data_IF_573930897890
#
_entry.id   IF_573930897890
#
_cell.length_a   1.000
_cell.length_b   1.000
_cell.length_c   1.000
_cell.angle_alpha   90.00
_cell.angle_beta   90.00
_cell.angle_gamma   90.00
#
_symmetry.space_group_name_H-M   'P 1'
#
loop_
_entity.id
_entity.type
_entity.pdbx_description
1 polymer ?
#
# COMPACT_ATOMS: atom_id res chain seq x y z
N UNK A 1 8.73 -7.97 29.03
CA UNK A 1 8.27 -6.34 29.05
C UNK A 1 7.51 -6.78 27.50
N UNK A 2 5.93 -6.46 27.84
CA UNK A 2 5.13 -6.65 26.85
C UNK A 2 5.00 -5.56 25.85
N UNK A 3 5.12 -5.17 24.51
CA UNK A 3 4.88 -4.57 24.14
C UNK A 3 4.23 -4.15 22.89
N UNK A 4 2.61 -3.98 23.11
CA UNK A 4 1.45 -4.63 22.07
C UNK A 4 2.25 -4.04 20.89
N UNK A 5 2.04 -2.89 20.41
CA UNK A 5 2.17 -1.89 19.46
C UNK A 5 3.77 -1.91 18.51
N UNK A 6 4.42 -2.35 18.73
CA UNK A 6 5.82 -3.11 17.62
C UNK A 6 5.59 -3.49 16.59
N UNK A 7 4.13 -3.80 16.42
CA UNK A 7 4.19 -4.15 14.86
C UNK A 7 3.08 -3.26 14.39
N UNK A 8 3.30 -2.45 14.61
CA UNK A 8 1.58 -1.35 14.06
C UNK A 8 2.78 -0.23 13.73
N UNK A 9 2.12 0.26 12.89
CA UNK A 9 2.46 1.69 12.07
C UNK A 9 1.15 2.64 12.16
N UNK A 10 1.20 3.59 12.66
CA UNK A 10 0.21 4.72 12.97
C UNK A 10 0.71 6.33 12.43
N UNK A 11 0.06 6.47 11.55
CA UNK A 11 0.14 7.76 10.82
C UNK A 11 -0.77 9.11 10.61
N UNK A 12 -0.65 9.94 11.36
CA UNK A 12 -1.65 11.05 11.57
C UNK A 12 -1.07 12.34 10.97
N UNK A 13 -1.82 12.71 9.87
CA UNK A 13 -1.50 14.03 9.33
C UNK A 13 -2.81 15.13 9.30
N UNK A 14 -2.45 16.15 9.25
CA UNK A 14 -3.39 17.27 9.40
C UNK A 14 -2.41 18.39 8.21
N UNK A 15 -3.38 18.34 7.27
CA UNK A 15 -2.64 18.62 6.04
C UNK A 15 -3.46 19.80 5.17
N UNK A 16 -2.82 21.13 5.23
CA UNK A 16 -4.28 22.33 4.70
C UNK A 16 -3.71 22.72 3.36
N UNK A 17 -4.92 22.23 2.84
CA UNK A 17 -4.64 22.74 0.90
C UNK A 17 -5.01 24.23 1.01
N UNK A 18 -3.94 25.21 0.08
CA UNK A 18 -4.11 26.08 -0.23
C UNK A 18 -4.30 26.37 -1.66
N UNK A 19 -5.61 26.78 -2.20
CA UNK A 19 -5.42 26.53 -3.98
C UNK A 19 -4.39 28.14 -4.54
N UNK A 20 -3.80 27.21 -5.45
CA UNK A 20 -2.69 27.98 -6.17
C UNK A 20 -3.36 29.26 -7.12
N UNK A 21 -4.86 29.22 -7.03
CA UNK A 21 -5.46 30.35 -8.37
C UNK A 21 -5.51 31.50 -7.32
N UNK A 22 -5.25 32.59 -6.71
CA UNK A 22 -5.40 33.80 -6.09
C UNK A 22 -6.58 34.66 -6.34
N UNK A 23 -7.85 33.85 -6.55
CA UNK A 23 -9.04 34.63 -7.03
C UNK A 23 -10.40 33.61 -6.18
N UNK A 24 -10.67 33.51 -4.82
CA UNK A 24 -11.93 33.37 -4.44
C UNK A 24 -12.10 31.62 -3.79
N UNK A 25 -10.59 31.11 -4.04
CA UNK A 25 -10.68 29.44 -3.36
C UNK A 25 -10.28 29.73 -1.86
N UNK A 26 -11.37 29.23 -1.02
CA UNK A 26 -11.48 28.43 0.25
C UNK A 26 -10.29 28.03 0.59
N UNK A 27 -9.15 28.00 1.51
CA UNK A 27 -8.34 26.92 1.88
C UNK A 27 -9.56 25.92 2.23
N UNK A 28 -8.76 24.78 2.21
CA UNK A 28 -9.46 23.49 2.91
C UNK A 28 -8.54 22.16 3.44
N UNK A 29 -8.80 22.10 5.01
CA UNK A 29 -8.19 21.10 5.90
C UNK A 29 -9.08 20.24 5.64
N UNK A 30 -7.74 19.32 5.34
CA UNK A 30 -7.81 17.62 5.48
C UNK A 30 -7.35 17.09 6.66
N UNK A 31 -8.39 15.78 7.55
CA UNK A 31 -7.52 15.77 8.23
C UNK A 31 -7.25 14.33 7.65
N UNK A 32 -5.91 13.49 7.69
CA UNK A 32 -6.13 12.32 7.37
C UNK A 32 -5.37 11.12 8.68
N UNK A 33 -6.15 9.68 8.31
CA UNK A 33 -5.43 9.28 9.65
C UNK A 33 -5.24 7.82 8.71
N UNK A 34 -3.89 7.09 8.64
CA UNK A 34 -3.56 5.68 8.36
C UNK A 34 -3.11 5.14 8.97
N UNK A 35 -2.90 3.82 8.90
CA UNK A 35 -2.83 2.65 9.81
C UNK A 35 -1.98 1.82 8.88
N UNK A 36 -1.05 0.65 9.46
CA UNK A 36 -0.78 -0.17 8.82
C UNK A 36 -0.37 -1.45 9.80
N UNK A 37 -1.19 -2.33 9.94
CA UNK A 37 -0.95 -3.99 10.66
C UNK A 37 -0.54 -4.87 10.10
N UNK A 38 0.18 -5.75 10.61
CA UNK A 38 0.79 -7.38 10.55
C UNK A 38 1.76 -7.42 9.32
N UNK A 39 2.38 -6.27 9.26
CA UNK A 39 3.71 -6.02 8.61
C UNK A 39 4.75 -6.16 9.37
N UNK A 40 4.63 -6.53 10.49
CA UNK A 40 6.29 -6.79 11.51
C UNK A 40 6.86 -7.89 11.69
N UNK A 41 7.63 -7.85 12.21
CA UNK A 41 8.17 -9.29 12.39
C UNK A 41 8.20 -10.47 11.81
N UNK A 42 7.95 -11.80 11.70
CA UNK A 42 8.25 -12.92 10.62
C UNK A 42 7.03 -12.84 9.45
N UNK A 43 6.11 -11.63 9.63
CA UNK A 43 5.52 -11.20 8.54
C UNK A 43 5.55 -9.97 8.06
N UNK A 44 7.06 -9.63 7.98
CA UNK A 44 7.31 -8.24 7.86
C UNK A 44 7.86 -8.72 5.56
N UNK A 45 7.83 -7.52 4.84
CA UNK A 45 8.49 -7.46 3.79
C UNK A 45 10.03 -7.68 3.25
N UNK A 46 10.24 -7.26 4.77
CA UNK A 46 11.88 -7.18 4.70
C UNK A 46 12.58 -8.29 4.79
N UNK A 47 13.83 -8.49 4.30
CA UNK A 47 14.95 -9.27 4.15
C UNK A 47 14.74 -10.23 5.40
N UNK A 48 14.29 -11.40 5.26
CA UNK A 48 14.60 -12.64 6.29
C UNK A 48 15.67 -13.17 6.13
N UNK A 49 16.88 -13.52 7.52
CA UNK A 49 18.18 -14.00 6.67
C UNK A 49 17.56 -15.31 7.23
N UNK A 50 17.11 -16.22 7.51
CA UNK A 50 16.65 -17.75 7.85
C UNK A 50 15.46 -18.26 7.24
N UNK A 51 15.94 -19.23 6.64
CA UNK A 51 14.95 -19.99 5.48
C UNK A 51 15.17 -19.82 4.22
N UNK A 52 14.00 -20.65 3.43
CA UNK A 52 14.68 -20.58 1.76
C UNK A 52 13.00 -19.66 1.35
N UNK A 53 12.73 -19.00 1.88
CA UNK A 53 10.96 -17.87 2.05
C UNK A 53 10.80 -17.92 3.36
N UNK A 54 9.94 -16.79 3.14
CA UNK A 54 8.72 -15.88 4.05
C UNK A 54 7.53 -15.85 3.48
N UNK A 55 6.62 -15.57 4.69
CA UNK A 55 5.00 -15.07 4.22
C UNK A 55 5.18 -13.50 5.10
N UNK A 56 4.88 -12.77 3.77
CA UNK A 56 4.91 -11.46 4.25
C UNK A 56 3.25 -11.03 4.03
N UNK A 57 2.46 -10.07 4.91
CA UNK A 57 1.08 -9.57 5.31
C UNK A 57 1.09 -7.76 5.16
N UNK A 58 0.19 -7.46 5.16
CA UNK A 58 0.57 -6.09 5.43
C UNK A 58 -1.19 -5.55 5.53
N UNK A 59 -2.11 -4.87 6.50
CA UNK A 59 -3.24 -4.49 6.21
C UNK A 59 -3.42 -2.50 6.10
N UNK A 60 -3.35 -2.65 5.52
CA UNK A 60 -3.08 -0.50 5.22
C UNK A 60 -4.93 -0.08 5.71
N UNK A 61 -4.95 0.40 6.21
CA UNK A 61 -5.98 1.68 6.13
C UNK A 61 -5.93 2.97 6.36
N UNK A 62 -6.68 3.42 5.76
CA UNK A 62 -6.68 5.19 5.54
C UNK A 62 -7.43 5.89 5.40
N UNK A 63 -8.18 6.69 6.00
CA UNK A 63 -9.17 7.40 5.96
C UNK A 63 -8.83 8.94 6.00
N UNK A 64 -9.49 10.08 5.10
CA UNK A 64 -9.48 11.43 4.82
C UNK A 64 -10.38 11.56 5.16
N UNK A 65 -10.74 13.11 5.72
CA UNK A 65 -12.14 13.84 6.00
C UNK A 65 -11.72 15.37 5.75
N UNK A 66 -12.39 16.35 4.68
CA UNK A 66 -12.21 17.50 4.18
C UNK A 66 -13.55 18.50 4.95
N UNK A 67 -12.67 19.03 5.82
CA UNK A 67 -13.53 19.77 6.75
C UNK A 67 -14.80 20.80 6.31
N UNK A 68 -14.32 21.51 5.31
CA UNK A 68 -14.97 22.28 4.28
C UNK A 68 -16.15 21.99 3.34
N UNK A 69 -15.71 20.56 2.58
CA UNK A 69 -16.73 20.40 1.33
C UNK A 69 -17.38 18.86 2.50
N UNK A 70 -17.37 18.69 3.50
CA UNK A 70 -17.98 17.74 4.38
C UNK A 70 -17.22 16.08 3.60
N UNK A 71 -16.44 15.82 3.14
CA UNK A 71 -16.34 15.22 2.17
C UNK A 71 -15.49 14.21 2.97
N UNK A 72 -15.84 12.80 2.74
CA UNK A 72 -15.06 11.66 3.29
C UNK A 72 -14.69 10.90 2.27
N UNK A 73 -13.67 10.80 2.45
CA UNK A 73 -12.26 8.86 1.89
C UNK A 73 -12.02 8.29 2.62
N UNK A 74 -12.39 6.59 2.63
CA UNK A 74 -11.80 5.81 3.76
C UNK A 74 -10.90 4.82 1.95
N UNK A 75 -9.82 4.41 1.98
CA UNK A 75 -9.38 3.04 1.67
C UNK A 75 -8.95 1.76 2.60
N UNK A 76 -9.43 0.86 2.74
CA UNK A 76 -8.68 -0.19 3.11
C UNK A 76 -8.46 -1.37 1.60
N UNK A 77 -6.56 -1.39 2.40
CA UNK A 77 -5.74 -2.30 1.38
C UNK A 77 -5.56 -3.30 2.18
N UNK A 78 -5.79 -4.54 1.60
CA UNK A 78 -5.32 -5.85 2.58
C UNK A 78 -4.38 -6.35 1.42
N UNK A 79 -3.08 -6.65 1.78
CA UNK A 79 -2.37 -7.47 0.70
C UNK A 79 -1.35 -8.67 1.71
N UNK A 80 -1.09 -9.47 0.94
CA UNK A 80 -0.60 -10.85 1.10
C UNK A 80 0.63 -11.16 0.16
N UNK A 81 1.85 -11.69 0.82
CA UNK A 81 3.34 -11.99 -0.28
C UNK A 81 3.58 -13.45 0.16
N UNK A 82 4.34 -14.02 -0.82
CA UNK A 82 5.32 -15.06 -0.53
C UNK A 82 6.33 -14.61 -0.88
N UNK A 83 7.40 -14.41 0.05
CA UNK A 83 9.09 -14.45 -0.33
C UNK A 83 9.92 -15.76 -0.64
N UNK A 84 9.50 -16.21 -1.58
CA UNK A 84 10.61 -17.29 -2.18
C UNK A 84 12.11 -16.45 -2.78
N UNK A 85 13.40 -17.22 -2.13
CA UNK A 85 14.79 -16.82 -2.35
C UNK A 85 15.18 -18.08 -3.58
N UNK A 86 15.24 -17.40 -4.51
CA UNK A 86 15.79 -18.20 -5.73
C UNK A 86 17.18 -18.08 -6.24
N UNK A 87 18.00 -17.07 -5.73
CA UNK A 87 19.47 -17.02 -5.88
C UNK A 87 20.28 -16.04 -4.70
N UNK A 88 21.43 -16.39 -4.66
CA UNK A 88 21.98 -15.20 -3.63
C UNK A 88 21.32 -13.84 -3.53
N UNK A 89 21.04 -12.71 -2.97
CA UNK A 89 20.57 -11.84 -2.82
C UNK A 89 18.97 -11.70 -4.18
N UNK A 90 18.52 -12.48 -4.32
CA UNK A 90 17.07 -12.59 -5.08
C UNK A 90 16.07 -13.27 -4.46
N UNK A 91 15.22 -12.73 -4.62
CA UNK A 91 13.55 -13.18 -4.00
C UNK A 91 12.40 -12.83 -4.92
N UNK A 92 11.82 -14.33 -5.54
CA UNK A 92 10.82 -13.99 -5.81
C UNK A 92 9.60 -13.43 -5.12
N UNK A 93 8.64 -12.68 -5.22
CA UNK A 93 7.37 -12.51 -4.27
C UNK A 93 6.03 -12.42 -5.42
N UNK A 94 5.06 -13.87 -5.71
CA UNK A 94 3.96 -13.50 -5.72
C UNK A 94 3.14 -13.30 -4.65
N UNK A 95 2.21 -12.03 -4.89
CA UNK A 95 1.32 -11.43 -3.97
C UNK A 95 -0.04 -11.07 -4.28
N UNK A 96 -0.81 -11.24 -3.60
CA UNK A 96 -2.45 -10.96 -3.86
C UNK A 96 -3.04 -9.67 -2.96
N UNK A 97 -4.17 -8.99 -3.34
CA UNK A 97 -4.23 -8.19 -2.52
C UNK A 97 -5.69 -7.75 -2.57
N UNK A 98 -6.31 -7.18 -1.92
CA UNK A 98 -7.76 -6.67 -2.08
C UNK A 98 -7.51 -5.04 -1.36
N UNK A 99 -8.39 -4.35 -2.07
CA UNK A 99 -8.49 -2.62 -1.96
C UNK A 99 -9.94 -2.23 -1.82
N UNK A 100 -10.14 -1.90 -1.25
CA UNK A 100 -12.00 -1.26 -0.65
C UNK A 100 -11.92 0.71 -0.47
N UNK A 101 -12.01 1.40 -1.56
CA UNK A 101 -12.27 2.55 -1.36
C UNK A 101 -13.35 3.05 -1.54
N UNK A 102 -13.63 3.80 -0.50
CA UNK A 102 -15.22 4.73 -1.21
C UNK A 102 -14.95 6.07 -0.62
N UNK A 103 -15.71 7.11 -1.10
CA UNK A 103 -15.93 8.41 -1.25
C UNK A 103 -17.43 9.13 -0.89
N UNK A 104 -17.09 9.73 0.13
CA UNK A 104 -18.85 10.29 0.19
C UNK A 104 -18.59 12.18 0.06
N UNK A 105 -19.50 12.47 -1.13
CA UNK A 105 -19.63 13.77 -1.49
C UNK A 105 -21.27 13.64 -2.44
N UNK A 106 -21.79 13.74 -1.23
CA UNK A 106 -23.38 13.92 -1.44
C UNK A 106 -24.33 12.45 -2.05
N UNK A 107 -23.16 11.96 -2.33
CA UNK A 107 -23.69 10.41 -2.72
C UNK A 107 -22.72 9.46 -2.40
N UNK A 108 -22.84 8.26 -2.47
CA UNK A 108 -21.51 6.96 -2.01
C UNK A 108 -21.35 6.81 -3.34
N UNK A 109 -20.31 7.08 -3.38
CA UNK A 109 -19.22 6.19 -4.21
C UNK A 109 -17.92 5.46 -3.74
N UNK A 110 -17.75 4.42 -4.43
CA UNK A 110 -16.28 3.50 -4.13
C UNK A 110 -16.48 2.29 -5.24
N UNK A 111 -15.26 2.09 -4.90
CA UNK A 111 -14.60 0.75 -6.32
C UNK A 111 -13.92 -0.30 -5.08
N UNK A 112 -14.68 -1.41 -5.15
CA UNK A 112 -13.77 -2.80 -4.70
C UNK A 112 -12.79 -3.50 -5.50
N UNK A 113 -11.47 -3.52 -5.55
CA UNK A 113 -10.36 -4.10 -6.63
C UNK A 113 -10.35 -5.07 -6.09
N UNK A 114 -9.35 -6.26 -6.80
CA UNK A 114 -8.52 -6.78 -6.53
C UNK A 114 -7.52 -7.11 -7.08
N UNK A 115 -6.21 -7.19 -6.84
CA UNK A 115 -5.07 -7.64 -7.61
C UNK A 115 -3.96 -9.03 -7.09
N UNK A 116 -3.88 -9.60 -8.24
CA UNK A 116 -2.47 -10.76 -8.27
C UNK A 116 -1.43 -10.25 -8.84
N UNK A 117 -0.15 -10.90 -8.12
CA UNK A 117 1.19 -9.88 -8.89
C UNK A 117 2.36 -11.09 -8.95
N UNK A 118 3.56 -10.56 -9.12
CA UNK A 118 4.55 -11.30 -9.13
C UNK A 118 5.57 -10.07 -9.10
N UNK A 119 6.46 -10.07 -8.53
CA UNK A 119 7.39 -9.43 -8.21
C UNK A 119 8.57 -10.28 -7.87
N UNK A 120 9.62 -10.01 -8.69
CA UNK A 120 11.25 -10.42 -8.39
C UNK A 120 11.76 -8.80 -7.46
N UNK A 121 12.29 -9.37 -6.57
CA UNK A 121 13.27 -8.43 -5.98
C UNK A 121 14.29 -8.87 -6.14
N UNK A 122 15.08 -7.90 -6.30
CA UNK A 122 16.66 -8.34 -6.22
C UNK A 122 17.34 -7.17 -5.20
N UNK A 123 18.01 -7.73 -4.11
CA UNK A 123 18.50 -7.06 -3.10
C UNK A 123 20.15 -6.88 -3.59
N UNK A 124 20.59 -5.92 -2.92
CA UNK A 124 22.24 -5.52 -3.07
C UNK A 124 22.58 -4.86 -2.11
N UNK A 125 24.13 -4.89 -1.82
CA UNK A 125 24.70 -4.26 -0.43
C UNK A 125 24.64 -5.09 0.66
N UNK A 126 24.74 -6.02 0.70
CA UNK A 126 25.21 -7.11 1.75
C UNK A 126 26.38 -6.72 2.28
N UNK A 127 26.29 -6.12 3.58
CA UNK A 127 27.41 -5.92 4.50
C UNK A 127 27.72 -6.94 5.77
N UNK A 128 28.82 -7.12 6.60
CA UNK A 128 29.14 -8.26 7.55
C UNK A 128 27.85 -7.76 8.54
N UNK A 129 27.63 -6.53 8.73
CA UNK A 129 26.71 -5.57 9.88
C UNK A 129 25.50 -5.36 9.69
N UNK A 130 25.09 -4.92 7.90
CA UNK A 130 23.92 -4.48 7.70
C UNK A 130 23.33 -5.48 6.62
N UNK A 131 21.99 -6.15 6.45
CA UNK A 131 21.40 -6.86 5.66
C UNK A 131 21.23 -5.82 4.44
N UNK A 132 21.50 -6.29 3.32
CA UNK A 132 20.66 -5.56 2.28
C UNK A 132 19.98 -3.87 1.70
N UNK A 133 21.01 -3.15 2.38
CA UNK A 133 20.71 -1.85 2.03
C UNK A 133 19.37 -1.52 0.60
N UNK A 134 19.58 -2.11 -0.03
CA UNK A 134 19.04 -1.43 -1.71
C UNK A 134 18.17 -2.98 -1.87
N UNK A 135 17.13 -2.63 -2.75
CA UNK A 135 16.56 -3.13 -3.36
C UNK A 135 15.59 -2.73 -4.68
N UNK A 136 16.24 -3.52 -5.75
CA UNK A 136 15.19 -3.14 -6.93
C UNK A 136 14.10 -3.98 -7.14
N UNK A 137 13.17 -3.81 -7.47
CA UNK A 137 11.74 -4.65 -7.74
C UNK A 137 11.39 -4.38 -9.12
N UNK A 138 10.96 -5.31 -9.37
CA UNK A 138 9.99 -5.85 -10.85
C UNK A 138 9.11 -6.51 -11.03
N UNK A 139 8.08 -5.68 -10.87
CA UNK A 139 6.62 -6.85 -10.82
C UNK A 139 5.96 -6.51 -11.31
N UNK A 140 5.19 -7.71 -11.96
CA UNK A 140 3.90 -7.82 -12.59
C UNK A 140 2.79 -8.03 -12.15
N UNK A 141 1.38 -6.91 -12.13
CA UNK A 141 0.25 -7.12 -11.50
C UNK A 141 -0.81 -6.92 -11.97
N UNK A 142 -2.40 -8.11 -12.44
CA UNK A 142 -3.04 -7.94 -12.92
C UNK A 142 -4.19 -7.57 -11.42
N UNK A 143 -4.56 -6.45 -11.80
CA UNK A 143 -5.82 -6.37 -10.96
C UNK A 143 -7.57 -6.09 -11.79
N UNK A 144 -8.48 -6.43 -10.99
CA UNK A 144 -9.54 -6.59 -10.96
C UNK A 144 -10.77 -5.71 -10.07
N UNK A 145 -11.17 -5.09 -10.68
CA UNK A 145 -12.60 -4.41 -10.38
C UNK A 145 -13.71 -5.16 -9.91
N UNK A 146 -13.77 -5.17 -9.05
CA UNK A 146 -15.34 -6.14 -8.40
C UNK A 146 -16.75 -5.57 -8.51
N UNK A 147 -16.40 -4.08 -7.68
CA UNK A 147 -17.59 -3.63 -7.78
C UNK A 147 -16.99 -1.87 -7.76
N UNK A 148 -18.03 -1.35 -8.59
CA UNK A 148 -17.82 0.19 -8.62
C UNK A 148 -19.02 0.59 -8.31
N UNK A 149 -19.19 1.28 -7.15
CA UNK A 149 -20.70 2.17 -7.03
C UNK A 149 -20.78 3.21 -7.74
N UNK A 150 -21.39 3.56 -8.64
CA UNK A 150 -21.79 5.29 -9.47
C UNK A 150 -20.78 5.33 -10.38
N UNK A 151 -19.38 4.64 -10.52
CA UNK A 151 -18.77 4.51 -11.56
C UNK A 151 -19.18 3.54 -12.85
N UNK A 152 -19.33 4.41 -14.06
CA UNK A 152 -19.74 3.82 -15.36
C UNK A 152 -18.78 2.35 -15.79
N UNK A 153 -19.46 1.35 -16.17
CA UNK A 153 -18.46 0.01 -16.24
C UNK A 153 -17.61 0.64 -17.13
N UNK A 154 -16.50 0.98 -17.30
CA UNK A 154 -15.03 0.94 -18.12
C UNK A 154 -13.92 0.21 -17.19
N UNK A 155 -13.57 -0.59 -17.76
CA UNK A 155 -12.51 -1.55 -17.50
C UNK A 155 -12.09 -2.02 -16.60
N UNK A 156 -13.27 -2.93 -16.82
CA UNK A 156 -13.19 -4.12 -15.02
C UNK A 156 -11.29 -4.56 -14.81
N UNK A 157 -10.83 -4.85 -16.28
CA UNK A 157 -9.21 -5.49 -15.56
C UNK A 157 -8.14 -4.78 -16.61
N UNK A 158 -7.11 -4.49 -15.33
CA UNK A 158 -5.96 -3.88 -15.62
C UNK A 158 -4.70 -4.71 -15.61
N UNK A 159 -3.66 -4.20 -16.64
CA UNK A 159 -2.16 -4.99 -16.22
C UNK A 159 -1.12 -3.93 -16.31
N UNK A 160 -0.37 -3.90 -14.84
CA UNK A 160 0.18 -3.11 -14.71
C UNK A 160 1.65 -3.31 -14.79
N UNK A 161 2.81 -2.78 -15.43
CA UNK A 161 4.18 -3.20 -14.64
C UNK A 161 4.59 -2.15 -14.02
N UNK A 162 5.52 -2.88 -12.27
CA UNK A 162 5.81 -1.61 -11.93
C UNK A 162 7.68 -1.90 -11.42
N UNK A 163 8.59 -0.72 -11.94
CA UNK A 163 9.67 -0.73 -11.57
C UNK A 163 9.91 -0.08 -10.24
N UNK A 164 10.32 -0.57 -9.29
CA UNK A 164 10.69 -0.37 -8.46
C UNK A 164 12.42 0.09 -7.72
N UNK A 165 12.85 1.34 -7.53
CA UNK A 165 13.90 0.83 -6.66
C UNK A 165 14.25 2.17 -5.04
N UNK A 166 14.58 1.10 -4.22
CA UNK A 166 14.93 1.60 -3.31
C UNK A 166 16.21 1.07 -2.62
N UNK A 167 17.38 2.77 -2.50
CA UNK A 167 18.55 3.28 -2.31
C UNK A 167 18.66 3.30 -0.53
#
# INVERSE_FOLDING_TARGET
RWKPLRDQIFFLAVEQQLPLNGQNGASDTMLRASASFFNGGKYSDEWHPNGSGWFAQNLYLDAAQYIRQDIQAWTADYRVSWHQKVANGQTIEPYAHVQDNGYRDKGTQGAQLGGVGVRWNIWTGETHYDAWPHKVSLGVEYQHTFKAINQRNGERNNAFLTIGVHW
#
